data_IF_227504481128
#
_entry.id   IF_227504481128
#
_cell.length_a   1.000
_cell.length_b   1.000
_cell.length_c   1.000
_cell.angle_alpha   90.00
_cell.angle_beta   90.00
_cell.angle_gamma   90.00
#
_symmetry.space_group_name_H-M   'P 1'
#
loop_
_entity.id
_entity.type
_entity.pdbx_description
1 polymer ?
#
# COMPACT_ATOMS: atom_id res chain seq x y z
N UNK A 1 -26.22 36.51 18.02
CA UNK A 1 -25.10 36.46 17.82
C UNK A 1 -24.03 34.92 18.19
N UNK A 2 -25.04 34.31 19.17
CA UNK A 2 -23.74 33.27 19.85
C UNK A 2 -24.01 31.66 19.59
N UNK A 3 -24.24 31.55 18.22
CA UNK A 3 -24.02 30.07 17.34
C UNK A 3 -22.81 29.93 16.24
N UNK A 4 -22.08 31.15 15.84
CA UNK A 4 -20.97 31.11 15.10
C UNK A 4 -19.57 30.83 15.59
N UNK A 5 -19.89 31.18 17.05
CA UNK A 5 -19.03 30.54 18.05
C UNK A 5 -18.55 29.49 17.85
N UNK A 6 -20.04 28.60 18.36
CA UNK A 6 -19.66 26.99 18.21
C UNK A 6 -19.42 26.12 17.00
N UNK A 7 -20.19 26.46 16.12
CA UNK A 7 -20.07 26.15 14.51
C UNK A 7 -18.71 26.40 13.90
N UNK A 8 -17.81 27.66 14.46
CA UNK A 8 -16.62 27.38 14.03
C UNK A 8 -15.49 26.75 14.79
N UNK A 9 -16.10 26.24 16.25
CA UNK A 9 -14.94 25.19 16.94
C UNK A 9 -15.37 23.60 16.71
N UNK A 10 -16.59 23.46 15.79
CA UNK A 10 -16.73 21.89 15.87
C UNK A 10 -16.08 21.90 14.61
N UNK A 11 -16.35 22.60 13.18
CA UNK A 11 -15.74 23.08 11.98
C UNK A 11 -14.11 22.86 11.90
N UNK A 12 -13.15 23.77 13.24
CA UNK A 12 -11.86 23.39 13.37
C UNK A 12 -11.46 22.04 14.09
N UNK A 13 -12.51 21.08 15.00
CA UNK A 13 -12.15 19.64 15.04
C UNK A 13 -12.36 18.87 14.07
N UNK A 14 -13.36 19.12 13.55
CA UNK A 14 -13.26 17.78 12.23
C UNK A 14 -12.42 18.29 10.97
N UNK A 15 -11.56 19.43 10.82
CA UNK A 15 -10.92 19.88 10.38
C UNK A 15 -9.43 19.27 10.62
N UNK A 16 -9.30 19.13 11.72
CA UNK A 16 -7.92 18.22 12.82
C UNK A 16 -8.33 17.04 12.57
N UNK A 17 -9.04 16.50 12.75
CA UNK A 17 -9.18 14.90 12.54
C UNK A 17 -9.15 14.76 11.28
N UNK A 18 -9.21 15.44 10.55
CA UNK A 18 -9.17 14.76 8.86
C UNK A 18 -7.97 15.19 8.50
N UNK A 19 -7.17 15.94 9.12
CA UNK A 19 -5.44 16.03 9.06
C UNK A 19 -4.74 14.55 9.59
N UNK A 20 -5.32 14.57 10.89
CA UNK A 20 -4.71 13.47 11.59
C UNK A 20 -5.01 11.96 10.51
N UNK A 21 -6.40 12.00 9.93
CA UNK A 21 -6.74 10.53 9.56
C UNK A 21 -5.56 10.89 7.56
N UNK A 22 -5.41 11.68 7.09
CA UNK A 22 -4.33 12.04 6.03
C UNK A 22 -3.27 11.60 6.48
N UNK A 23 -2.77 12.27 7.39
CA UNK A 23 -1.33 11.46 7.69
C UNK A 23 -1.01 10.41 8.10
N UNK A 24 -1.92 9.92 8.57
CA UNK A 24 -1.95 8.27 8.52
C UNK A 24 -2.25 7.29 7.32
N UNK A 25 -3.00 7.61 6.25
CA UNK A 25 -2.77 7.19 5.57
C UNK A 25 -1.79 7.57 4.70
N UNK A 26 -1.17 8.86 4.74
CA UNK A 26 -0.12 9.10 4.15
C UNK A 26 0.94 7.94 4.65
N UNK A 27 1.36 8.31 5.49
CA UNK A 27 2.46 6.96 6.90
C UNK A 27 2.28 5.26 6.48
N UNK A 28 0.84 4.93 5.73
CA UNK A 28 0.65 3.77 5.39
C UNK A 28 1.18 3.76 4.33
N UNK A 29 0.41 4.60 3.34
CA UNK A 29 0.80 4.66 1.66
C UNK A 29 2.62 4.28 1.72
N UNK A 30 2.95 5.11 2.12
CA UNK A 30 4.99 5.38 2.72
C UNK A 30 5.31 4.13 3.08
N UNK A 31 4.61 2.97 3.87
CA UNK A 31 5.06 2.04 4.40
C UNK A 31 4.59 0.92 3.40
N UNK A 32 3.32 0.87 2.85
CA UNK A 32 3.17 0.05 1.76
C UNK A 32 4.33 0.48 0.37
N UNK A 33 4.50 1.07 0.09
CA UNK A 33 5.87 1.24 -0.90
C UNK A 33 6.83 0.86 -0.93
N UNK A 34 7.64 1.47 0.53
CA UNK A 34 9.42 0.43 1.26
C UNK A 34 8.86 -0.73 1.05
N UNK A 35 7.83 -1.62 1.20
CA UNK A 35 7.48 -2.98 1.26
C UNK A 35 7.83 -3.31 0.41
N UNK A 36 6.91 -2.71 -1.10
CA UNK A 36 7.08 -3.16 -2.03
C UNK A 36 8.27 -3.10 -3.24
N UNK A 37 8.66 -1.86 -3.03
CA UNK A 37 10.24 -1.61 -2.92
C UNK A 37 11.73 -2.86 -2.81
N UNK A 38 11.66 -3.11 -1.38
CA UNK A 38 12.18 -4.23 -0.83
C UNK A 38 12.35 -5.93 -1.38
N UNK A 39 10.67 -6.15 -1.55
CA UNK A 39 9.98 -6.64 -2.15
C UNK A 39 10.57 -7.41 -3.94
N UNK A 40 10.41 -6.14 -4.33
CA UNK A 40 11.33 -6.11 -6.20
C UNK A 40 12.57 -6.22 -6.08
N UNK A 41 13.15 -5.39 -4.99
CA UNK A 41 14.46 -5.90 -5.08
C UNK A 41 15.19 -7.13 -5.03
N UNK A 42 14.33 -7.50 -4.03
CA UNK A 42 14.72 -9.63 -3.81
C UNK A 42 14.52 -9.87 -5.00
N UNK A 43 13.47 -10.01 -5.87
CA UNK A 43 13.05 -10.49 -7.04
C UNK A 43 13.78 -10.22 -7.81
N UNK A 44 14.92 -8.97 -7.66
CA UNK A 44 15.58 -8.22 -9.04
C UNK A 44 14.78 -7.73 -10.35
N UNK A 45 13.54 -7.60 -10.06
CA UNK A 45 12.52 -6.95 -10.67
C UNK A 45 12.77 -5.67 -10.82
N UNK A 46 12.85 -5.23 -11.86
CA UNK A 46 12.90 -3.58 -11.95
C UNK A 46 11.60 -2.98 -12.53
N UNK A 47 10.88 -2.04 -11.36
CA UNK A 47 9.46 -1.86 -11.62
C UNK A 47 9.32 -0.17 -10.87
N UNK A 48 8.73 0.31 -11.41
CA UNK A 48 8.64 1.94 -11.71
C UNK A 48 7.19 2.16 -11.06
N UNK A 49 7.01 2.11 -9.69
CA UNK A 49 5.94 2.19 -9.14
C UNK A 49 5.17 3.29 -9.85
N UNK A 50 5.46 4.40 -10.17
CA UNK A 50 4.17 5.43 -10.86
C UNK A 50 3.69 4.78 -12.74
N UNK A 51 4.38 3.79 -13.05
CA UNK A 51 4.25 3.53 -14.55
C UNK A 51 3.43 1.72 -14.30
N UNK A 52 4.06 0.79 -13.74
CA UNK A 52 4.00 -0.44 -13.59
C UNK A 52 3.19 -1.12 -12.52
N UNK A 53 2.66 0.08 -11.72
CA UNK A 53 1.55 -0.30 -10.33
C UNK A 53 0.26 0.67 -10.73
N UNK A 54 -0.50 -0.21 -11.10
CA UNK A 54 -2.38 0.46 -11.40
C UNK A 54 -2.80 0.54 -9.28
N UNK A 55 -2.29 -0.57 -8.43
CA UNK A 55 -2.88 -0.64 -7.32
C UNK A 55 -2.08 -1.35 -6.51
N UNK A 56 -2.12 -0.93 -5.16
CA UNK A 56 -1.27 -1.59 -3.68
C UNK A 56 -1.85 -1.83 -3.01
N UNK A 57 -2.70 -2.56 -2.38
CA UNK A 57 -3.19 -2.70 -1.01
C UNK A 57 -2.94 -3.69 0.16
N UNK A 58 -3.59 -3.58 0.94
CA UNK A 58 -3.07 -4.86 1.61
C UNK A 58 -4.54 -5.65 1.76
N UNK A 59 -4.60 -7.19 1.94
CA UNK A 59 -5.73 -8.05 1.68
C UNK A 59 -6.44 -7.88 3.14
N UNK A 60 -7.56 -7.35 2.84
CA UNK A 60 -8.69 -7.01 3.72
C UNK A 60 -9.41 -8.09 5.15
N UNK A 61 -9.55 -9.18 4.45
CA UNK A 61 -9.58 -10.61 5.37
C UNK A 61 -8.91 -11.46 4.73
N UNK A 62 -7.56 -11.35 6.04
CA UNK A 62 -6.87 -12.35 6.14
C UNK A 62 -6.36 -12.74 7.64
N UNK A 63 -6.43 -13.91 7.41
CA UNK A 63 -6.71 -15.10 8.99
C UNK A 63 -5.47 -16.23 9.14
N UNK A 64 -4.82 -15.22 8.46
CA UNK A 64 -3.20 -15.77 9.10
C UNK A 64 -2.21 -15.19 9.95
N UNK A 65 -1.23 -16.14 10.94
CA UNK A 65 -0.62 -15.76 11.79
C UNK A 65 0.44 -14.40 11.25
N UNK A 66 0.59 -14.54 9.98
CA UNK A 66 1.85 -13.14 9.41
C UNK A 66 0.59 -11.88 9.47
N UNK A 67 1.69 -11.27 8.98
CA UNK A 67 1.14 -9.92 8.15
C UNK A 67 0.01 -10.09 7.19
N UNK A 68 -0.48 -9.09 6.89
CA UNK A 68 -1.36 -8.95 5.67
C UNK A 68 -0.78 -8.98 4.61
N UNK A 69 -0.92 -10.15 3.61
CA UNK A 69 -0.38 -9.85 2.14
C UNK A 69 -0.32 -8.40 1.59
N UNK A 70 0.77 -8.31 1.19
CA UNK A 70 -0.17 -6.83 -0.19
C UNK A 70 -0.31 -7.38 -1.78
N UNK A 71 -1.46 -7.27 -1.70
CA UNK A 71 -2.05 -7.27 -3.22
C UNK A 71 -1.61 -5.95 -3.97
N UNK A 72 -1.02 -6.82 -5.23
CA UNK A 72 -0.43 -5.30 -6.25
C UNK A 72 -1.18 -5.88 -7.74
N UNK A 73 -1.39 -4.83 -7.95
CA UNK A 73 -2.52 -4.96 -9.68
C UNK A 73 -1.01 -4.42 -10.28
N UNK A 74 -0.61 -4.65 -11.18
CA UNK A 74 0.85 -4.44 -12.37
C UNK A 74 -0.06 -3.72 -13.82
N UNK A 75 0.49 -3.09 -14.08
CA UNK A 75 -0.32 -2.48 -15.14
C UNK A 75 -0.19 -2.80 -16.45
N UNK A 76 0.93 -3.93 -16.86
CA UNK A 76 0.55 -4.54 -17.70
C UNK A 76 1.17 -5.97 -17.61
N UNK A 77 0.31 -7.34 -18.46
CA UNK A 77 0.54 -8.70 -18.27
C UNK A 77 2.15 -8.54 -18.57
N UNK A 78 2.60 -8.07 -19.22
CA UNK A 78 4.52 -8.40 -19.37
C UNK A 78 5.43 -8.36 -18.10
N UNK A 79 5.13 -6.79 -17.83
CA UNK A 79 5.58 -6.93 -16.29
C UNK A 79 5.30 -7.89 -15.30
N UNK A 80 4.01 -8.15 -15.34
CA UNK A 80 3.66 -9.27 -14.38
C UNK A 80 4.20 -10.56 -14.62
N UNK A 81 4.33 -11.31 -16.13
CA UNK A 81 5.02 -12.17 -15.97
C UNK A 81 6.79 -12.22 -15.80
N UNK A 82 7.11 -10.74 -15.86
CA UNK A 82 8.70 -10.80 -16.02
C UNK A 82 8.98 -11.17 -14.21
N UNK A 83 7.98 -10.72 -13.28
CA UNK A 83 8.27 -10.59 -11.93
C UNK A 83 7.82 -12.20 -11.44
N UNK A 84 6.87 -12.96 -12.12
CA UNK A 84 6.47 -13.97 -11.77
C UNK A 84 7.58 -15.05 -11.99
N UNK A 85 8.11 -14.55 -13.07
CA UNK A 85 9.74 -15.72 -13.64
C UNK A 85 10.80 -15.50 -12.80
N UNK A 86 11.00 -14.30 -12.47
CA UNK A 86 11.83 -14.07 -11.77
C UNK A 86 11.51 -14.39 -9.92
N UNK A 87 10.15 -14.74 -9.98
CA UNK A 87 9.92 -15.04 -8.15
C UNK A 87 10.25 -16.17 -7.99
N UNK A 88 9.65 -16.86 -9.22
CA UNK A 88 10.09 -18.51 -8.95
C UNK A 88 11.37 -18.98 -9.10
N UNK A 89 12.19 -18.19 -9.34
CA UNK A 89 13.84 -18.37 -9.48
C UNK A 89 14.91 -18.12 -7.98
N UNK A 90 13.92 -17.63 -6.94
CA UNK A 90 13.97 -17.69 -5.36
C UNK A 90 13.62 -18.82 -4.82
N UNK A 91 14.64 -19.47 -4.68
CA UNK A 91 14.65 -20.76 -4.21
C UNK A 91 14.11 -20.09 -2.44
N UNK A 92 13.30 -20.99 -2.17
CA UNK A 92 13.24 -20.66 -0.19
C UNK A 92 12.12 -19.98 0.35
N UNK A 93 11.66 -18.84 -0.65
CA UNK A 93 10.61 -18.35 0.19
C UNK A 93 9.44 -18.14 -0.05
N UNK A 94 8.98 -19.70 0.32
CA UNK A 94 7.80 -20.45 -0.28
C UNK A 94 6.48 -19.69 -0.74
N UNK A 95 6.33 -19.70 -2.11
CA UNK A 95 4.67 -19.64 -2.87
C UNK A 95 4.03 -21.03 -2.03
N UNK A 96 3.15 -20.87 -1.51
CA UNK A 96 2.38 -22.12 -1.14
C UNK A 96 0.70 -21.61 -1.95
N UNK A 97 0.38 -22.21 -3.17
CA UNK A 97 -0.78 -22.54 -3.34
C UNK A 97 -1.76 -21.17 -4.04
#
# INVERSE_FOLDING_TARGET
>A
MKNVGKENKLSKQDVMLQKKKIESLEREAKRKNIVAKGIMEIIGANIKEETDIDEARRMEKYRGKFNRPIIMKITTTIKKDEIINKAKELEGIGYMG
#
